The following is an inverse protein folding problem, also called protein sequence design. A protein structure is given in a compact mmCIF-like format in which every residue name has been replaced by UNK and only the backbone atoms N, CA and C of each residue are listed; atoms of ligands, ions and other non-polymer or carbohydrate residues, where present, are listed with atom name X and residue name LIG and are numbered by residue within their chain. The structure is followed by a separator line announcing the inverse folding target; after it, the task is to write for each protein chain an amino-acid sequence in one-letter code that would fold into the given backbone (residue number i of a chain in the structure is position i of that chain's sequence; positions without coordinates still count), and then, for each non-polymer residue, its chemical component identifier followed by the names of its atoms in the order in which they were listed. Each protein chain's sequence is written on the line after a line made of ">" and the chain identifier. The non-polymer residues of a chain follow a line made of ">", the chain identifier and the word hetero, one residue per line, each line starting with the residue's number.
data_IF_477193937624
#
_entry.id   IF_477193937624
#
_cell.length_a   1.000
_cell.length_b   1.000
_cell.length_c   1.000
_cell.angle_alpha   90.00
_cell.angle_beta   90.00
_cell.angle_gamma   90.00
#
_symmetry.space_group_name_H-M   'P 1'
#
loop_
_entity.id
_entity.type
_entity.pdbx_description
1 polymer ?
#
# COMPACT_ATOMS: atom_id res chain seq x y z
N UNK A 1 13.79 -43.32 -60.55
CA UNK A 1 13.99 -42.95 -58.79
C UNK A 1 14.87 -41.77 -58.07
N UNK A 2 14.89 -41.06 -59.17
CA UNK A 2 15.48 -39.49 -58.06
C UNK A 2 14.56 -38.71 -58.00
N UNK A 3 13.36 -38.20 -58.86
CA UNK A 3 12.38 -37.70 -58.87
C UNK A 3 11.68 -37.92 -57.75
N UNK A 4 11.44 -39.06 -57.33
CA UNK A 4 10.76 -39.01 -55.60
C UNK A 4 11.73 -38.48 -54.61
N UNK A 5 12.93 -38.74 -54.75
CA UNK A 5 13.77 -38.65 -53.48
C UNK A 5 13.71 -37.38 -53.56
N UNK A 6 13.86 -36.66 -54.59
CA UNK A 6 13.64 -34.85 -54.74
C UNK A 6 12.47 -34.42 -54.17
N UNK A 7 11.26 -34.94 -54.74
CA UNK A 7 10.32 -34.49 -53.92
C UNK A 7 10.13 -34.64 -52.39
N UNK A 8 10.68 -35.92 -52.00
CA UNK A 8 10.66 -35.79 -50.65
C UNK A 8 11.69 -34.93 -49.78
N UNK A 9 12.44 -34.88 -50.34
CA UNK A 9 14.09 -34.36 -49.66
C UNK A 9 13.06 -32.44 -49.54
N UNK A 10 12.67 -31.94 -50.55
CA UNK A 10 12.19 -30.79 -50.85
C UNK A 10 11.01 -30.64 -50.06
N UNK A 11 9.96 -31.71 -49.53
CA UNK A 11 8.54 -31.50 -48.93
C UNK A 11 9.34 -31.78 -47.33
N UNK A 12 10.57 -32.26 -47.06
CA UNK A 12 11.25 -31.99 -45.55
C UNK A 12 11.79 -30.56 -45.07
N UNK A 13 12.53 -30.44 -46.61
CA UNK A 13 13.41 -29.20 -46.52
C UNK A 13 12.26 -27.78 -45.95
N UNK A 14 10.89 -27.87 -46.90
CA UNK A 14 9.73 -27.01 -47.00
C UNK A 14 9.36 -26.90 -45.28
N UNK A 15 8.70 -28.36 -44.78
CA UNK A 15 8.50 -28.40 -43.69
C UNK A 15 9.40 -27.67 -42.53
N UNK A 16 10.55 -28.27 -42.73
CA UNK A 16 11.61 -27.63 -41.32
C UNK A 16 11.54 -26.21 -41.71
N UNK A 17 11.55 -25.54 -42.63
CA UNK A 17 11.92 -24.20 -42.89
C UNK A 17 10.48 -23.39 -42.11
N UNK A 18 9.30 -24.08 -42.44
CA UNK A 18 8.08 -23.60 -42.04
C UNK A 18 8.11 -23.70 -40.56
N UNK A 19 8.28 -24.56 -39.71
CA UNK A 19 8.62 -25.02 -38.54
C UNK A 19 9.33 -23.86 -38.35
N UNK A 20 10.67 -23.66 -38.07
CA UNK A 20 11.30 -22.82 -38.06
C UNK A 20 10.91 -21.40 -38.18
N UNK A 21 10.07 -20.75 -39.17
CA UNK A 21 9.58 -19.59 -39.65
C UNK A 21 8.39 -19.20 -38.56
N UNK A 22 7.53 -20.49 -37.95
CA UNK A 22 6.37 -20.81 -36.84
C UNK A 22 7.24 -20.15 -35.71
N UNK A 23 8.47 -21.09 -35.03
CA UNK A 23 8.92 -21.13 -34.39
C UNK A 23 9.58 -19.45 -33.64
N UNK A 24 10.02 -19.12 -35.12
CA UNK A 24 10.92 -17.51 -34.74
C UNK A 24 9.66 -16.62 -35.04
N UNK A 25 8.79 -16.48 -35.28
CA UNK A 25 7.76 -15.61 -35.32
C UNK A 25 6.97 -15.87 -34.40
N UNK A 26 6.49 -17.18 -33.48
CA UNK A 26 6.05 -17.14 -31.77
C UNK A 26 7.18 -16.57 -30.92
N UNK A 27 8.30 -17.00 -30.83
CA UNK A 27 9.20 -16.62 -29.91
C UNK A 27 9.84 -14.84 -30.26
N UNK A 28 9.73 -14.22 -31.58
CA UNK A 28 9.03 -12.69 -31.88
C UNK A 28 8.36 -12.24 -31.26
N UNK A 29 7.32 -12.75 -30.97
CA UNK A 29 5.74 -12.40 -30.45
C UNK A 29 5.69 -12.65 -29.00
N UNK A 30 6.43 -13.37 -28.35
CA UNK A 30 6.48 -13.82 -26.70
C UNK A 30 7.51 -12.69 -26.43
N UNK A 31 8.47 -12.54 -26.92
CA UNK A 31 9.58 -11.61 -26.62
C UNK A 31 9.00 -10.09 -26.73
N UNK A 32 7.86 -9.79 -27.47
CA UNK A 32 7.42 -8.70 -27.39
C UNK A 32 6.78 -8.42 -26.74
N UNK A 33 5.58 -9.41 -26.15
CA UNK A 33 4.98 -9.50 -25.14
C UNK A 33 5.13 -9.15 -23.79
N UNK A 34 6.25 -10.06 -23.49
CA UNK A 34 7.20 -9.69 -22.52
C UNK A 34 8.02 -8.33 -22.29
N UNK A 35 8.29 -7.71 -23.34
CA UNK A 35 9.18 -6.40 -22.75
C UNK A 35 8.14 -5.30 -22.85
N UNK A 36 6.46 -5.54 -23.40
CA UNK A 36 5.30 -4.67 -23.28
C UNK A 36 5.21 -4.96 -21.52
N UNK A 37 5.05 -6.07 -21.10
CA UNK A 37 4.67 -6.53 -19.41
C UNK A 37 5.72 -5.82 -18.96
N UNK A 38 7.45 -6.39 -18.87
CA UNK A 38 8.17 -5.55 -18.26
C UNK A 38 8.41 -4.10 -18.28
N UNK A 39 7.84 -3.48 -19.54
CA UNK A 39 7.80 -1.74 -19.44
C UNK A 39 6.83 -1.18 -19.03
N UNK A 40 5.92 -1.64 -18.69
CA UNK A 40 4.13 -1.30 -18.24
C UNK A 40 4.77 -1.38 -16.28
N UNK A 41 5.38 -2.93 -15.76
CA UNK A 41 5.52 -2.84 -14.58
C UNK A 41 6.96 -2.17 -13.86
N UNK A 42 7.76 -1.41 -15.20
CA UNK A 42 9.23 -1.05 -14.98
C UNK A 42 10.02 -2.33 -14.33
N UNK A 43 9.87 -3.62 -14.54
CA UNK A 43 10.51 -4.92 -14.27
C UNK A 43 11.40 -5.21 -15.63
N UNK A 44 12.55 -4.84 -15.82
CA UNK A 44 13.21 -5.29 -16.85
C UNK A 44 13.73 -6.80 -16.17
N UNK A 45 14.33 -7.76 -16.99
CA UNK A 45 15.03 -9.03 -16.42
C UNK A 45 15.76 -8.81 -15.92
N UNK A 46 15.93 -9.71 -15.10
CA UNK A 46 17.22 -9.68 -13.77
C UNK A 46 16.99 -8.57 -13.06
N UNK A 47 16.20 -8.14 -12.95
CA UNK A 47 15.97 -7.01 -11.97
C UNK A 47 15.33 -7.25 -10.11
N UNK A 48 15.53 -6.14 -9.60
CA UNK A 48 15.24 -6.62 -7.85
C UNK A 48 13.90 -5.35 -7.94
N UNK A 49 12.83 -5.93 -7.52
CA UNK A 49 11.97 -5.23 -7.05
C UNK A 49 11.32 -5.31 -5.60
N UNK A 50 11.13 -4.52 -4.79
CA UNK A 50 10.81 -4.37 -3.53
C UNK A 50 8.71 -4.73 -3.34
N UNK A 51 8.74 -5.96 -2.76
CA UNK A 51 7.37 -5.98 -2.30
C UNK A 51 7.32 -5.51 -0.95
N UNK A 52 6.99 -4.45 -0.24
CA UNK A 52 6.43 -3.75 0.96
C UNK A 52 5.03 -3.99 1.51
N UNK A 53 5.00 -4.75 2.60
CA UNK A 53 4.10 -5.25 2.95
C UNK A 53 3.84 -4.93 4.74
N UNK A 54 1.97 -4.63 4.89
CA UNK A 54 1.66 -4.18 5.58
C UNK A 54 1.70 -5.62 7.32
N UNK A 55 1.94 -4.45 8.46
CA UNK A 55 2.16 -5.84 9.74
C UNK A 55 0.55 -5.94 10.01
N UNK A 56 0.35 -6.98 10.60
CA UNK A 56 -1.11 -7.43 11.48
C UNK A 56 -1.41 -5.70 12.25
N UNK A 57 -2.51 -5.45 12.47
CA UNK A 57 -2.41 -4.46 13.53
C UNK A 57 -2.34 -4.97 14.83
N UNK A 58 -1.80 -4.82 15.81
CA UNK A 58 -1.29 -5.48 16.91
C UNK A 58 -0.74 -6.43 16.82
N UNK A 59 0.03 -7.34 16.18
CA UNK A 59 0.50 -8.85 15.83
C UNK A 59 1.81 -8.35 14.96
N UNK A 60 2.74 -9.55 15.27
CA UNK A 60 4.17 -9.46 14.23
C UNK A 60 3.70 -10.28 12.73
N UNK A 61 2.28 -10.83 12.39
CA UNK A 61 2.25 -11.36 11.33
C UNK A 61 1.49 -10.68 10.10
N UNK A 62 1.55 -11.43 9.44
CA UNK A 62 0.66 -10.46 7.82
C UNK A 62 -0.58 -11.31 7.41
N UNK A 63 -1.63 -10.69 7.32
CA UNK A 63 -2.99 -11.31 7.04
C UNK A 63 -3.11 -12.09 6.28
N UNK A 64 -3.74 -13.15 5.86
CA UNK A 64 -3.98 -13.84 5.00
C UNK A 64 -4.24 -13.55 3.71
N UNK A 65 -4.88 -13.02 3.40
CA UNK A 65 -5.21 -11.97 2.35
C UNK A 65 -4.18 -11.52 1.40
N UNK A 66 -3.43 -10.92 2.86
CA UNK A 66 -2.22 -9.81 2.21
C UNK A 66 -0.87 -10.93 1.71
N UNK A 67 -1.15 -12.18 2.43
CA UNK A 67 0.00 -13.39 1.84
C UNK A 67 -0.16 -13.65 0.40
N UNK A 68 -2.04 -14.11 0.18
CA UNK A 68 -2.06 -14.28 -1.38
C UNK A 68 -2.12 -12.91 -1.88
N UNK A 69 -2.33 -11.68 -1.34
CA UNK A 69 -1.59 -10.71 -2.78
C UNK A 69 -0.31 -10.93 -2.85
N UNK A 70 0.55 -11.09 -2.20
CA UNK A 70 1.87 -11.08 -1.89
C UNK A 70 2.41 -12.28 -3.37
N UNK A 71 1.47 -13.35 -2.88
CA UNK A 71 1.85 -14.63 -4.14
C UNK A 71 1.10 -14.37 -5.22
N UNK A 72 0.37 -13.66 -5.44
CA UNK A 72 0.17 -13.45 -6.98
C UNK A 72 0.74 -12.14 -7.47
N UNK A 73 1.51 -11.12 -6.64
CA UNK A 73 2.45 -10.61 -7.07
C UNK A 73 4.14 -10.68 -7.39
N UNK A 74 3.89 -12.01 -7.03
CA UNK A 74 5.35 -12.71 -7.16
C UNK A 74 5.62 -13.33 -7.91
N UNK A 75 4.19 -13.92 -8.54
CA UNK A 75 4.25 -15.00 -9.69
C UNK A 75 4.62 -13.87 -10.80
N UNK A 76 3.49 -12.70 -10.92
CA UNK A 76 3.82 -11.68 -11.88
C UNK A 76 5.15 -11.19 -11.94
N UNK A 77 6.10 -11.04 -10.67
CA UNK A 77 7.16 -10.78 -11.20
C UNK A 77 8.06 -11.43 -11.53
N UNK A 78 7.95 -12.86 -10.91
CA UNK A 78 8.97 -13.80 -11.65
C UNK A 78 8.30 -14.20 -13.69
N UNK A 79 7.34 -13.82 -13.71
CA UNK A 79 6.86 -13.47 -15.45
C UNK A 79 7.17 -12.92 -16.08
N UNK A 80 7.41 -11.73 -15.43
CA UNK A 80 8.89 -10.59 -16.19
C UNK A 80 10.26 -10.89 -15.63
N UNK A 81 10.29 -11.99 -15.35
CA UNK A 81 11.92 -12.43 -15.03
C UNK A 81 13.05 -11.95 -14.29
N UNK A 82 12.20 -11.18 -13.38
CA UNK A 82 12.68 -10.36 -12.02
C UNK A 82 12.64 -11.00 -10.66
N UNK A 83 13.01 -10.64 -9.70
CA UNK A 83 13.28 -10.73 -8.54
C UNK A 83 12.40 -10.22 -7.37
N UNK A 84 11.32 -10.99 -6.49
CA UNK A 84 10.76 -10.13 -5.54
C UNK A 84 11.68 -9.69 -4.24
N UNK A 85 11.88 -8.86 -3.30
CA UNK A 85 12.68 -8.90 -2.05
C UNK A 85 11.37 -8.21 -1.22
N UNK A 86 10.72 -8.94 -0.23
CA UNK A 86 10.06 -8.76 0.42
C UNK A 86 10.93 -8.13 1.42
N UNK A 87 10.07 -6.68 2.01
CA UNK A 87 10.66 -5.65 2.87
C UNK A 87 9.69 -4.95 3.82
N UNK A 88 9.77 -5.07 5.05
CA UNK A 88 9.27 -4.44 6.21
C UNK A 88 8.98 -3.09 5.50
N UNK A 89 7.32 -2.47 6.36
CA UNK A 89 6.97 -1.16 5.68
C UNK A 89 7.97 0.02 6.38
N UNK A 90 8.91 -0.41 7.32
CA UNK A 90 9.36 0.50 9.10
C UNK A 90 11.06 0.02 8.42
N UNK A 91 11.32 -0.62 7.21
CA UNK A 91 13.00 -0.52 7.00
C UNK A 91 13.06 0.66 6.35
N UNK A 92 14.18 1.25 6.60
CA UNK A 92 14.66 2.60 5.48
C UNK A 92 15.38 2.14 4.21
N UNK A 93 14.91 1.44 3.16
CA UNK A 93 15.40 1.39 1.83
C UNK A 93 15.58 2.42 1.22
N UNK A 94 16.75 2.91 0.91
CA UNK A 94 17.36 4.09 -0.25
C UNK A 94 16.84 3.19 -0.72
N UNK A 95 16.99 4.46 -2.27
CA UNK A 95 16.77 4.50 -3.43
C UNK A 95 14.83 4.57 -3.93
N UNK A 96 14.36 5.02 -3.75
CA UNK A 96 12.97 5.92 -4.29
C UNK A 96 12.79 6.12 -5.83
N UNK A 97 12.56 5.20 -6.87
CA UNK A 97 12.18 5.47 -8.01
C UNK A 97 13.30 4.87 -8.63
N UNK A 98 14.37 3.82 -8.05
CA UNK A 98 15.38 3.21 -8.46
C UNK A 98 15.08 1.72 -8.70
N UNK A 99 14.06 1.17 -7.82
CA UNK A 99 13.28 -0.33 -8.39
C UNK A 99 11.84 0.12 -8.07
N UNK A 100 11.36 -0.60 -8.76
CA UNK A 100 9.94 -0.95 -8.82
C UNK A 100 9.41 -1.37 -7.50
N UNK A 101 8.70 -0.86 -7.04
CA UNK A 101 8.14 -0.96 -5.85
C UNK A 101 6.81 -1.30 -5.95
N UNK A 102 6.12 -2.50 -4.73
CA UNK A 102 4.54 -2.59 -4.81
C UNK A 102 4.68 -2.47 -3.33
N UNK A 103 4.14 -1.33 -2.91
CA UNK A 103 3.74 -1.36 -1.32
C UNK A 103 1.91 -1.57 -1.35
N UNK A 104 1.76 -2.60 -0.31
CA UNK A 104 0.00 -3.33 -0.23
C UNK A 104 0.20 -2.83 1.90
N UNK A 105 -1.38 -2.42 1.63
CA UNK A 105 -1.54 -2.38 2.94
C UNK A 105 -2.37 -0.85 3.03
N UNK A 106 -3.43 -0.17 4.22
CA UNK A 106 -3.53 1.42 4.49
C UNK A 106 -2.52 2.10 5.17
N UNK A 107 -2.63 3.33 4.99
CA UNK A 107 -1.41 4.25 5.37
C UNK A 107 -1.16 4.36 7.14
N UNK A 108 -2.51 3.57 7.88
CA UNK A 108 -2.28 3.42 9.63
C UNK A 108 -1.26 2.39 9.46
N UNK A 109 -0.85 1.45 8.78
CA UNK A 109 -1.02 0.05 9.07
C UNK A 109 0.94 -0.14 8.47
N UNK A 110 0.98 0.96 7.02
CA UNK A 110 2.15 0.41 6.56
C UNK A 110 2.75 2.09 6.50
N UNK A 111 3.70 2.65 7.09
CA UNK A 111 4.43 3.92 6.97
C UNK A 111 4.76 3.99 5.52
N UNK A 112 5.54 2.94 5.15
CA UNK A 112 5.74 3.59 3.31
C UNK A 112 4.72 3.97 2.70
N UNK A 113 3.58 3.28 2.70
CA UNK A 113 2.40 3.79 1.62
C UNK A 113 2.08 4.93 2.19
N UNK A 114 2.05 5.39 3.52
CA UNK A 114 1.94 6.76 4.01
C UNK A 114 2.56 7.61 3.60
N UNK A 115 3.54 7.46 3.72
CA UNK A 115 5.05 8.62 2.76
C UNK A 115 4.29 8.47 1.23
N UNK A 116 3.75 7.54 0.58
CA UNK A 116 4.23 7.89 -1.09
C UNK A 116 2.80 8.28 -1.05
N UNK A 117 1.46 8.34 -0.12
CA UNK A 117 0.05 8.83 -0.62
C UNK A 117 0.29 10.24 -0.39
N UNK A 118 0.92 10.89 1.01
CA UNK A 118 1.37 12.45 1.20
C UNK A 118 2.47 12.99 -0.31
N UNK A 119 2.96 12.16 -0.83
CA UNK A 119 3.85 12.74 -1.66
C UNK A 119 3.75 12.77 -2.81
N UNK A 120 2.70 11.40 -3.41
CA UNK A 120 2.32 11.14 -4.64
C UNK A 120 1.26 11.60 -5.04
N UNK A 121 0.21 11.18 -3.81
CA UNK A 121 -1.36 11.69 -4.13
C UNK A 121 -1.92 12.58 -2.96
N UNK A 122 -1.65 13.85 -3.38
CA UNK A 122 -1.80 14.77 -2.01
C UNK A 122 -3.42 15.18 -2.03
N UNK A 123 -4.55 14.93 -3.54
CA UNK A 123 -5.61 14.60 -3.27
C UNK A 123 -6.92 13.60 -2.89
N UNK A 124 -5.62 12.77 -2.41
CA UNK A 124 -6.12 11.37 -1.51
C UNK A 124 -6.53 11.39 -0.32
N UNK A 125 -7.69 12.07 0.24
CA UNK A 125 -7.91 12.45 1.71
C UNK A 125 -8.53 11.02 2.16
N UNK A 126 -7.39 10.26 3.57
CA UNK A 126 -8.24 9.01 3.77
C UNK A 126 -8.13 9.55 5.47
N UNK A 127 -9.68 9.70 5.55
CA UNK A 127 -10.49 9.63 6.93
C UNK A 127 -10.27 8.39 8.16
N UNK A 128 -9.05 8.43 8.99
CA UNK A 128 -8.30 7.34 9.59
C UNK A 128 -9.71 7.69 11.32
N UNK A 129 -9.63 6.64 11.26
CA UNK A 129 -10.20 6.42 12.64
C UNK A 129 -9.32 5.61 13.71
N UNK A 130 -8.83 6.19 14.51
CA UNK A 130 -7.92 6.12 15.57
C UNK A 130 -7.48 4.38 15.63
N UNK A 131 -8.21 3.52 15.41
CA UNK A 131 -8.37 1.91 16.56
C UNK A 131 -8.91 1.08 14.75
N UNK A 132 -8.81 1.77 13.30
CA UNK A 132 -9.38 1.10 12.27
C UNK A 132 -8.65 1.19 10.90
N UNK A 133 -8.46 0.68 9.66
CA UNK A 133 -8.49 1.39 8.47
C UNK A 133 -9.55 2.35 8.01
N UNK A 134 -8.96 3.58 7.33
CA UNK A 134 -10.04 4.47 6.69
C UNK A 134 -11.09 3.43 6.58
N UNK A 135 -12.31 4.24 6.89
CA UNK A 135 -13.33 3.79 6.54
C UNK A 135 -14.02 4.72 5.24
N UNK A 136 -13.41 5.62 5.01
CA UNK A 136 -13.55 7.07 4.03
C UNK A 136 -12.84 7.43 3.05
N UNK A 137 -12.62 7.26 1.91
CA UNK A 137 -12.15 8.18 0.98
C UNK A 137 -12.61 9.06 0.70
N UNK A 138 -11.87 10.51 0.31
CA UNK A 138 -11.72 11.95 0.35
C UNK A 138 -11.15 11.75 -1.51
N UNK A 139 -11.53 11.98 -2.55
CA UNK A 139 -11.16 12.11 -3.50
C UNK A 139 -11.99 13.17 -4.57
N UNK A 140 -11.59 14.45 -5.24
CA UNK A 140 -12.42 15.26 -6.10
C UNK A 140 -13.27 16.16 -5.02
N UNK A 141 -13.46 16.02 -4.12
CA UNK A 141 -14.71 16.44 -3.57
C UNK A 141 -15.76 15.39 -3.14
N UNK A 142 -15.72 14.29 -3.73
CA UNK A 142 -16.47 12.73 -3.29
C UNK A 142 -15.92 12.17 -2.08
N UNK A 143 -17.40 11.80 -1.61
CA UNK A 143 -16.41 10.81 -0.45
C UNK A 143 -17.02 9.39 -0.67
N UNK A 144 -16.25 8.46 -0.66
CA UNK A 144 -16.56 7.23 -1.13
C UNK A 144 -16.50 5.89 0.96
N UNK A 145 -17.42 5.70 1.14
CA UNK A 145 -17.44 5.00 2.39
C UNK A 145 -17.91 3.84 2.83
N UNK A 146 -16.55 3.10 3.25
CA UNK A 146 -16.87 1.60 3.71
C UNK A 146 -18.18 1.35 4.12
N UNK A 147 -19.07 0.09 3.46
CA UNK A 147 -19.95 -0.48 4.16
C UNK A 147 -19.48 -2.02 3.95
N UNK A 148 -19.16 -2.24 5.39
CA UNK A 148 -18.68 -3.92 5.61
C UNK A 148 -19.14 -4.62 5.55
N UNK A 149 -18.08 -5.64 4.62
CA UNK A 149 -19.11 -6.83 4.26
C UNK A 149 -19.72 -6.56 2.57
N UNK A 150 -20.07 -5.16 2.27
CA UNK A 150 -21.51 -5.06 1.31
C UNK A 150 -20.44 -4.41 0.57
N UNK A 151 -19.61 -3.11 0.62
CA UNK A 151 -19.63 -2.22 -0.60
C UNK A 151 -17.85 -1.41 0.30
N UNK A 152 -16.91 -1.86 -0.22
CA UNK A 152 -15.54 -1.88 0.58
C UNK A 152 -14.52 -0.94 -0.64
N UNK A 153 -13.80 -0.07 -0.55
CA UNK A 153 -12.85 0.18 -1.72
C UNK A 153 -11.81 0.40 -1.55
N UNK A 154 -10.75 0.37 -2.75
CA UNK A 154 -9.33 0.30 -2.58
C UNK A 154 -8.75 1.07 -3.45
N UNK A 155 -7.57 1.82 -3.40
CA UNK A 155 -7.18 2.63 -4.42
C UNK A 155 -6.39 1.42 -4.61
N UNK A 156 -5.69 1.64 -6.37
CA UNK A 156 -5.23 0.91 -7.31
C UNK A 156 -4.32 1.91 -7.86
N UNK A 157 -3.29 2.30 -7.71
CA UNK A 157 -2.25 3.40 -8.05
C UNK A 157 -1.10 2.66 -8.63
N UNK A 158 -0.10 3.37 -10.22
CA UNK A 158 0.77 3.35 -10.79
C UNK A 158 0.94 4.35 -10.65
N UNK A 159 2.25 5.00 -9.90
CA UNK A 159 2.96 6.41 -9.94
C UNK A 159 4.08 6.43 -10.06
N UNK A 160 5.30 7.34 -10.31
CA UNK A 160 6.51 8.01 -10.69
C UNK A 160 6.47 9.35 -10.36
N UNK A 161 7.91 8.78 -9.59
CA UNK A 161 8.58 9.92 -8.70
C UNK A 161 9.51 10.89 -9.73
N UNK A 162 8.62 10.93 -10.71
CA UNK A 162 9.49 12.08 -11.98
C UNK A 162 9.90 11.31 -13.08
N UNK A 163 10.93 11.66 -14.26
CA UNK A 163 11.04 11.35 -15.43
C UNK A 163 12.27 10.11 -15.31
N UNK A 164 12.33 9.09 -15.87
CA UNK A 164 13.27 8.15 -15.93
C UNK A 164 13.05 7.02 -14.61
N UNK A 165 12.44 7.53 -13.61
CA UNK A 165 12.36 6.45 -12.26
C UNK A 165 11.19 4.85 -12.51
N UNK A 166 11.65 4.38 -11.44
CA UNK A 166 10.84 3.29 -12.21
C UNK A 166 9.14 3.12 -11.32
N UNK A 167 8.12 2.87 -11.63
CA UNK A 167 7.09 2.70 -10.90
C UNK A 167 7.13 1.81 -9.50
N UNK A 168 6.10 2.75 -8.43
CA UNK A 168 5.28 2.72 -7.14
C UNK A 168 4.06 1.92 -7.62
N UNK A 169 3.65 0.82 -7.61
CA UNK A 169 2.19 0.50 -7.12
C UNK A 169 1.64 0.35 -5.76
N UNK A 170 0.66 1.15 -5.61
CA UNK A 170 0.01 1.25 -4.23
C UNK A 170 -1.09 0.30 -4.52
N UNK A 171 -1.60 -0.30 -3.47
CA UNK A 171 -2.43 -1.12 -2.96
C UNK A 171 -2.97 -1.24 -1.77
N UNK A 172 -4.04 0.67 -2.04
CA UNK A 172 -4.33 1.01 -0.35
C UNK A 172 -5.71 0.96 -0.24
N UNK A 173 -6.14 -0.47 0.11
CA UNK A 173 -7.58 -0.74 0.59
C UNK A 173 -7.65 -0.69 2.39
N UNK A 174 -9.54 -0.92 2.26
CA UNK A 174 -9.76 -0.23 3.69
C UNK A 174 -9.54 -1.69 4.12
N UNK A 175 -9.41 -2.81 3.74
CA UNK A 175 -9.33 -4.28 4.37
C UNK A 175 -8.41 -4.86 3.27
N UNK A 176 -7.50 -5.81 4.23
CA UNK A 176 -6.90 -7.05 4.10
C UNK A 176 -7.29 -7.37 2.52
N UNK A 177 -8.90 -7.73 2.34
CA UNK A 177 -9.72 -8.35 1.22
C UNK A 177 -9.72 -7.09 -0.04
N UNK A 178 -9.44 -6.00 0.51
CA UNK A 178 -9.50 -5.55 -0.84
C UNK A 178 -8.41 -5.12 -1.25
N UNK A 179 -7.00 -5.66 -0.62
CA UNK A 179 -5.52 -4.81 -1.41
C UNK A 179 -5.15 -6.47 -1.99
N UNK A 180 -6.17 -7.44 -1.77
CA UNK A 180 -6.20 -8.81 -2.44
C UNK A 180 -6.93 -8.71 -3.73
N UNK A 181 -8.09 -8.23 -3.67
CA UNK A 181 -9.18 -7.97 -4.86
C UNK A 181 -8.27 -7.02 -6.35
N UNK A 182 -7.69 -5.37 -5.15
CA UNK A 182 -7.11 -4.76 -6.04
C UNK A 182 -5.31 -5.70 -6.75
N UNK A 183 -4.88 -6.31 -5.82
CA UNK A 183 -3.97 -6.90 -6.61
C UNK A 183 -4.33 -8.47 -7.90
N UNK A 184 -5.59 -8.73 -7.78
CA UNK A 184 -6.28 -9.39 -8.83
C UNK A 184 -6.82 -8.96 -10.00
N UNK A 185 -7.28 -7.88 -9.25
CA UNK A 185 -7.62 -6.78 -10.50
C UNK A 185 -6.34 -6.21 -11.69
N UNK A 186 -5.58 -5.78 -10.96
CA UNK A 186 -4.33 -5.51 -11.85
C UNK A 186 -3.78 -6.65 -12.42
N UNK A 187 -3.76 -8.04 -11.78
CA UNK A 187 -2.85 -9.02 -12.82
C UNK A 187 -3.75 -9.28 -13.88
N UNK A 188 -5.25 -9.59 -14.17
CA UNK A 188 -5.64 -10.13 -14.55
C UNK A 188 -6.11 -8.86 -15.46
N UNK A 189 -6.25 -7.13 -15.27
CA UNK A 189 -6.37 -6.19 -16.33
C UNK A 189 -5.08 -5.89 -16.62
N UNK A 190 -4.18 -6.24 -16.65
CA UNK A 190 -2.97 -5.46 -17.04
C UNK A 190 -2.59 -5.12 -18.44
N UNK A 191 -3.15 -6.17 -19.49
CA UNK A 191 -3.26 -6.20 -21.19
C UNK A 191 -3.83 -4.28 -21.09
N UNK A 192 -5.29 -4.59 -20.66
CA UNK A 192 -6.33 -3.40 -20.89
C UNK A 192 -5.35 -2.22 -20.33
N UNK A 193 -5.35 -2.43 -18.63
CA UNK A 193 -4.04 -0.89 -18.27
C UNK A 193 -2.87 -0.37 -18.87
N UNK A 194 -2.27 -1.34 -19.30
CA UNK A 194 -1.55 -1.03 -20.49
C UNK A 194 -1.42 -0.53 -21.42
N UNK A 195 -2.84 -0.59 -22.20
CA UNK A 195 -3.20 -0.22 -23.28
C UNK A 195 -4.02 0.68 -22.90
N UNK A 196 -4.56 1.22 -22.36
CA UNK A 196 -5.12 2.73 -21.58
C UNK A 196 -4.07 3.58 -21.56
N UNK A 197 -3.15 3.26 -19.61
CA UNK A 197 -2.41 4.27 -19.21
C UNK A 197 -0.92 4.52 -19.96
N UNK A 198 -0.30 3.11 -20.64
CA UNK A 198 0.91 2.91 -21.33
C UNK A 198 1.98 3.09 -19.99
N UNK A 199 2.80 3.64 -19.76
CA UNK A 199 3.53 3.80 -19.08
C UNK A 199 3.84 5.00 -17.96
N UNK A 200 2.45 5.88 -18.02
CA UNK A 200 2.06 6.79 -17.66
C UNK A 200 1.31 6.55 -16.48
N UNK A 201 1.28 7.59 -15.02
CA UNK A 201 0.57 7.11 -13.72
C UNK A 201 -0.75 6.96 -13.94
N UNK A 202 -1.63 6.31 -13.18
CA UNK A 202 -2.77 6.57 -13.21
C UNK A 202 -3.20 6.08 -11.50
N UNK A 203 -4.73 6.45 -11.20
CA UNK A 203 -5.22 6.03 -10.00
C UNK A 203 -6.75 6.02 -9.89
N UNK A 204 -7.04 4.44 -9.60
CA UNK A 204 -8.06 3.91 -9.82
C UNK A 204 -9.05 3.41 -8.40
N UNK A 205 -10.04 4.10 -8.23
CA UNK A 205 -10.88 3.55 -7.41
C UNK A 205 -11.66 2.42 -7.33
N UNK A 206 -11.34 1.43 -6.95
CA UNK A 206 -12.04 0.05 -6.88
C UNK A 206 -13.05 -0.43 -6.13
N UNK A 207 -14.23 -0.79 -6.46
CA UNK A 207 -14.88 -1.25 -5.04
C UNK A 207 -14.97 -2.93 -5.03
N UNK A 208 -15.39 -3.13 -3.72
CA UNK A 208 -15.36 -4.67 -4.25
C UNK A 208 -16.73 -4.92 -3.26
N UNK A 209 -17.42 -5.67 -4.09
CA UNK A 209 -18.70 -5.89 -3.81
C UNK A 209 -18.84 -7.31 -3.29
N UNK A 210 -19.55 -7.11 -2.05
CA UNK A 210 -19.87 -8.01 -0.77
C UNK A 210 -19.12 -9.10 -0.65
N UNK A 211 -17.49 -8.30 0.12
CA UNK A 211 -16.57 -9.03 -0.17
C UNK A 211 -16.54 -9.96 1.20
N UNK A 212 -17.60 -10.22 2.09
CA UNK A 212 -18.64 -10.80 3.00
C UNK A 212 -18.63 -12.57 2.13
N UNK A 213 -19.32 -12.16 0.94
CA UNK A 213 -19.73 -13.64 0.25
C UNK A 213 -18.43 -13.72 -0.49
N UNK A 214 -18.18 -12.87 -1.19
CA UNK A 214 -17.32 -13.38 -2.46
C UNK A 214 -15.67 -13.19 -2.28
N UNK A 215 -15.52 -12.59 -0.99
CA UNK A 215 -14.23 -12.62 -1.14
C UNK A 215 -13.73 -11.31 -1.64
N UNK A 216 -12.87 -11.28 -2.54
CA UNK A 216 -11.95 -10.98 -3.15
C UNK A 216 -12.39 -10.44 -5.15
N UNK A 217 -13.40 -11.64 -5.56
CA UNK A 217 -13.17 -11.86 -6.59
C UNK A 217 -14.30 -11.05 -6.98
N UNK A 218 -15.04 -10.15 -6.65
CA UNK A 218 -16.00 -9.41 -7.09
C UNK A 218 -15.74 -8.01 -7.04
N UNK A 219 -15.04 -7.35 -8.24
CA UNK A 219 -14.53 -6.25 -8.54
C UNK A 219 -15.28 -5.16 -9.73
N UNK A 220 -15.13 -3.65 -9.32
CA UNK A 220 -16.23 -3.10 -10.18
C UNK A 220 -14.74 -1.92 -10.04
N UNK A 221 -14.98 -0.95 -11.06
CA UNK A 221 -14.28 -0.16 -11.40
C UNK A 221 -15.41 0.89 -10.70
N UNK A 222 -14.98 1.79 -9.29
CA UNK A 222 -16.11 3.02 -9.38
C UNK A 222 -15.51 4.34 -9.79
N UNK A 223 -14.40 4.36 -10.22
CA UNK A 223 -14.41 5.87 -10.62
C UNK A 223 -12.21 5.66 -11.03
N UNK A 224 -12.07 6.97 -12.31
CA UNK A 224 -10.77 6.85 -12.63
C UNK A 224 -10.12 8.09 -12.00
N UNK A 225 -9.27 8.09 -11.35
CA UNK A 225 -9.38 9.44 -9.74
C UNK A 225 -7.64 10.30 -10.32
N UNK A 226 -7.41 9.95 -11.30
CA UNK A 226 -5.72 9.78 -11.88
C UNK A 226 -5.75 11.02 -11.30
N UNK A 227 -6.51 12.50 -12.29
CA UNK A 227 -6.27 13.41 -12.15
C UNK A 227 -6.68 14.65 -10.54
N UNK A 228 -8.00 13.84 -9.74
CA UNK A 228 -8.31 13.98 -8.75
C UNK A 228 -7.26 14.08 -7.66
N UNK A 229 -6.40 12.83 -7.43
CA UNK A 229 -5.79 12.46 -6.68
C UNK A 229 -4.45 12.92 -6.69
N UNK A 230 -3.99 12.95 -7.54
CA UNK A 230 -2.71 13.70 -7.63
C UNK A 230 -2.50 15.17 -7.83
N UNK A 231 -4.01 16.04 -7.34
CA UNK A 231 -3.37 17.00 -7.63
C UNK A 231 -3.90 17.35 -5.89
N UNK A 232 -3.88 18.52 -5.30
CA UNK A 232 -3.45 18.54 -4.30
C UNK A 232 -5.06 19.51 -4.25
N UNK A 233 -6.32 19.41 -3.16
CA UNK A 233 -7.45 19.59 -2.51
C UNK A 233 -7.27 20.71 -3.08
N UNK A 234 -8.38 21.37 -3.59
CA UNK A 234 -8.71 22.57 -3.40
C UNK A 234 -8.83 23.78 -2.48
N UNK A 235 -8.38 24.25 -2.11
CA UNK A 235 -8.86 25.21 -0.67
C UNK A 235 -9.45 25.37 -0.33
N UNK A 236 -10.66 25.57 0.65
CA UNK A 236 -11.62 25.57 1.03
C UNK A 236 -11.71 27.07 0.59
N UNK A 237 -12.50 27.92 -0.08
CA UNK A 237 -12.62 29.35 -0.23
C UNK A 237 -12.99 29.80 1.70
N UNK A 238 -12.10 31.05 1.62
CA UNK A 238 -12.47 31.26 2.97
C UNK A 238 -14.12 32.04 3.07
N UNK A 239 -14.83 31.46 3.44
CA UNK A 239 -15.94 32.09 4.01
C UNK A 239 -15.73 33.61 4.85
N UNK A 240 -15.90 34.84 4.13
CA UNK A 240 -15.88 35.70 5.09
C UNK A 240 -16.63 35.92 6.09
N UNK A 241 -16.22 35.89 7.25
CA UNK A 241 -16.32 35.89 8.58
C UNK A 241 -17.27 36.94 8.81
N UNK A 242 -18.63 37.02 9.26
CA UNK A 242 -19.71 38.26 9.29
C UNK A 242 -19.03 38.77 10.05
N UNK A 243 -18.44 40.18 9.33
CA UNK A 243 -18.15 41.26 10.55
C UNK A 243 -18.92 41.28 11.60
N UNK A 244 -18.34 41.15 13.01
CA UNK A 244 -19.36 41.58 14.73
C UNK A 244 -19.99 43.14 14.07
N UNK A 245 -21.44 43.37 14.41
CA UNK A 245 -22.48 44.38 14.84
C UNK A 245 -21.33 45.79 15.22
N UNK A 246 -21.28 46.42 14.67
CA UNK A 246 -20.77 47.38 15.61
C UNK A 246 -21.39 48.46 16.58
N UNK A 247 -20.81 47.95 18.11
CA UNK A 247 -21.52 48.24 19.35
C UNK A 247 -21.76 49.78 19.30
N UNK A 248 -22.94 50.37 18.72
CA UNK A 248 -22.74 52.01 19.26
C UNK A 248 -23.44 51.99 20.24
N UNK A 249 -22.67 52.79 20.65
CA UNK A 249 -22.70 53.61 22.49
C UNK A 249 -22.26 54.87 22.41
N UNK A 250 -23.29 55.33 21.77
CA UNK A 250 -23.62 56.91 23.10
C UNK A 250 -23.38 56.95 24.38
N UNK A 251 -22.52 58.19 24.52
CA UNK A 251 -23.10 58.27 26.24
C UNK A 251 -23.83 59.70 26.13
N UNK A 252 -24.80 59.63 26.77
CA UNK A 252 -25.63 60.63 27.30
C UNK A 252 -25.05 61.36 29.05
N UNK A 253 -24.84 62.64 28.93
CA UNK A 253 -23.97 62.94 30.14
C UNK A 253 -25.23 62.96 31.36
N UNK A 254 -24.17 63.19 32.66
CA UNK A 254 -25.25 64.22 33.53
C UNK A 254 -24.23 63.41 34.99
N UNK A 255 -23.46 65.05 35.21
CA UNK A 255 -23.03 65.67 36.53
C UNK A 255 -23.00 65.13 38.18
N UNK A 256 -21.87 65.41 38.77
CA UNK A 256 -21.92 65.92 39.96
C UNK A 256 -21.87 65.32 41.01
N UNK A 257 -20.78 65.54 42.62
CA UNK A 257 -20.52 65.45 43.65
C UNK A 257 -19.53 64.44 44.66
N UNK A 258 -18.36 64.89 44.56
CA UNK A 258 -17.63 65.95 45.55
C UNK A 258 -17.65 64.95 47.01
N UNK A 259 -16.54 64.98 47.78
CA UNK A 259 -16.58 64.78 49.18
C UNK A 259 -15.29 63.53 49.53
N UNK A 260 -14.09 64.10 50.05
CA UNK A 260 -12.70 63.38 50.29
C UNK A 260 -12.84 62.87 52.09
N UNK A 261 -11.96 62.98 52.74
CA UNK A 261 -10.85 61.84 52.51
C UNK A 261 -10.27 61.28 53.77
N UNK A 262 -9.05 60.11 53.83
CA UNK A 262 -8.74 60.10 55.15
C UNK A 262 -8.54 58.48 55.00
N UNK A 263 -7.30 57.70 54.51
CA UNK A 263 -6.36 58.12 55.37
C UNK A 263 -6.51 56.31 56.51
N UNK A 264 -5.52 55.46 56.28
CA UNK A 264 -4.64 54.56 56.76
C UNK A 264 -4.06 52.96 55.87
N UNK A 265 -2.37 53.25 55.84
CA UNK A 265 -1.40 51.73 56.28
C UNK A 265 -1.87 50.33 55.27
N UNK A 266 -1.27 50.15 54.93
CA UNK A 266 0.38 49.89 54.89
C UNK A 266 0.67 48.28 54.50
N UNK A 267 2.03 48.63 53.94
CA UNK A 267 2.85 47.08 54.48
C UNK A 267 3.11 46.23 53.37
N UNK A 268 4.09 46.04 52.20
CA UNK A 268 4.73 45.13 51.52
C UNK A 268 6.19 44.57 52.29
N UNK A 269 6.99 43.85 51.59
CA UNK A 269 6.85 43.35 50.42
C UNK A 269 7.50 41.37 50.52
N UNK A 270 7.30 40.71 49.49
CA UNK A 270 8.40 40.00 48.90
C UNK A 270 8.98 38.50 49.44
N UNK A 271 8.33 37.84 48.14
CA UNK A 271 9.84 37.22 47.65
C UNK A 271 9.92 35.71 46.72
N UNK A 272 10.40 36.20 45.57
CA UNK A 272 11.67 35.57 44.90
C UNK A 272 11.50 33.83 44.93
N UNK A 273 11.05 33.37 44.34
CA UNK A 273 11.40 31.60 44.26
C UNK A 273 12.23 30.80 43.46
N UNK A 274 13.49 30.49 43.91
CA UNK A 274 14.80 30.29 43.20
C UNK A 274 14.45 28.61 43.33
N UNK A 275 14.21 27.54 42.04
CA UNK A 275 14.38 26.32 42.10
C UNK A 275 15.66 25.53 42.14
N UNK A 276 15.63 24.85 42.67
CA UNK A 276 17.26 24.08 43.35
C UNK A 276 16.66 22.70 42.96
N UNK A 277 17.69 22.06 41.83
CA UNK A 277 18.16 20.32 41.83
C UNK A 277 17.98 19.77 42.99
N UNK A 278 17.28 18.82 43.02
CA UNK A 278 17.23 17.47 43.24
C UNK A 278 18.52 16.11 42.84
N UNK A 279 19.15 15.89 43.22
CA UNK A 279 20.11 15.12 43.20
C UNK A 279 19.70 13.84 42.86
N UNK A 280 20.42 12.85 41.74
CA UNK A 280 20.64 11.47 42.00
C UNK A 280 19.86 10.11 42.79
N UNK A 281 20.03 9.45 41.92
CA UNK A 281 20.61 8.04 42.50
C UNK A 281 21.06 6.84 41.23
N UNK A 282 22.12 6.48 41.12
CA UNK A 282 22.80 5.67 40.16
C UNK A 282 22.65 4.13 41.10
N UNK A 283 22.01 2.72 39.97
CA UNK A 283 22.43 1.78 40.71
C UNK A 283 22.31 0.78 39.84
N UNK A 284 23.90 0.27 39.50
CA UNK A 284 23.91 -1.19 39.06
C UNK A 284 23.52 -2.54 40.03
N UNK A 285 23.65 -3.59 39.05
CA UNK A 285 24.35 -4.74 39.56
C UNK A 285 23.01 -5.65 39.21
N UNK A 286 22.78 -7.23 39.06
CA UNK A 286 23.96 -8.30 38.70
C UNK A 286 23.52 -9.66 38.45
N UNK A 287 23.53 -10.43 37.52
CA UNK A 287 24.07 -11.80 37.31
C UNK A 287 22.42 -12.61 37.79
N UNK A 288 22.31 -13.41 36.66
CA UNK A 288 21.00 -15.03 37.62
C UNK A 288 20.60 -15.81 36.41
N UNK A 289 22.09 -16.35 35.91
CA UNK A 289 21.96 -17.99 35.40
C UNK A 289 20.94 -18.92 36.10
N UNK A 290 20.00 -19.27 35.16
CA UNK A 290 19.33 -20.35 35.46
C UNK A 290 19.08 -21.43 34.53
N UNK A 291 19.59 -22.68 34.72
CA UNK A 291 19.83 -24.04 34.23
C UNK A 291 18.82 -25.00 34.77
N UNK A 292 18.47 -25.75 34.04
CA UNK A 292 17.80 -26.87 34.55
C UNK A 292 17.57 -27.62 33.46
N UNK A 293 18.00 -28.80 32.99
CA UNK A 293 18.70 -29.92 33.27
C UNK A 293 16.50 -30.85 33.16
N UNK A 294 16.56 -31.60 32.16
CA UNK A 294 16.80 -32.59 32.33
C UNK A 294 16.05 -34.17 32.15
N UNK A 295 15.82 -34.79 31.62
CA UNK A 295 14.91 -36.03 31.94
C UNK A 295 13.96 -36.59 30.65
N UNK A 296 14.83 -36.89 29.91
CA UNK A 296 14.86 -38.82 29.66
C UNK A 296 13.60 -39.56 29.25
N UNK A 297 12.64 -40.52 28.54
CA UNK A 297 13.38 -41.73 28.17
C UNK A 297 12.84 -41.95 26.89
N UNK A 298 13.43 -43.16 25.70
CA UNK A 298 12.63 -44.54 25.66
C UNK A 298 12.09 -44.90 24.59
N UNK A 299 11.52 -44.83 23.60
CA UNK A 299 11.66 -46.07 22.68
C UNK A 299 10.50 -46.79 22.25
N UNK A 300 10.30 -47.03 20.64
CA UNK A 300 9.37 -47.60 20.50
C UNK A 300 9.25 -47.69 18.60
N UNK A 301 9.81 -49.18 18.18
CA UNK A 301 9.52 -49.40 16.90
C UNK A 301 8.06 -49.87 17.07
N UNK A 302 7.62 -50.08 15.48
CA UNK A 302 6.48 -50.42 15.49
C UNK A 302 6.43 -50.22 13.69
N UNK A 303 6.34 -51.55 12.97
CA UNK A 303 5.86 -51.67 11.85
C UNK A 303 5.00 -52.04 11.94
N UNK A 304 4.24 -51.45 10.71
CA UNK A 304 3.31 -52.07 10.28
C UNK A 304 3.16 -52.23 8.66
N UNK A 305 2.72 -53.69 8.09
CA UNK A 305 2.70 -54.26 6.82
C UNK A 305 0.94 -53.91 6.50
N UNK A 306 0.34 -53.25 5.61
CA UNK A 306 -0.67 -53.13 4.93
C UNK A 306 -0.68 -53.72 3.17
N UNK A 307 -0.45 -54.97 3.35
CA UNK A 307 -0.83 -55.45 1.81
C UNK A 307 -2.73 -55.64 2.11
N UNK A 308 -2.64 -55.51 0.53
CA UNK A 308 -4.21 -55.86 0.45
C UNK A 308 -5.38 -55.32 -0.44
N UNK A 309 -4.99 -55.96 -1.77
CA UNK A 309 -6.34 -55.98 -2.40
C UNK A 309 -5.85 -56.48 -3.73
N UNK A 310 -5.57 -58.00 -4.34
CA UNK A 310 -6.05 -58.54 -5.59
C UNK A 310 -7.28 -58.52 -6.18
N UNK A 311 -7.96 -58.09 -7.46
CA UNK A 311 -8.38 -58.59 -8.46
C UNK A 311 -9.40 -59.68 -7.90
N UNK A 312 -10.46 -59.59 -9.22
CA UNK A 312 -10.50 -59.85 -10.82
C UNK A 312 -11.21 -58.84 -11.39
#
# INVERSE_FOLDING_TARGET
>A
MDQDLWNIVLGVAASGLSASLGWLGRAALARRRLRRKQGFFGLPGDSDCLLVVNREAGGEGVHRNDVFALLELSALIRDCGAHARIVRHDQAVQGFGDRTEFCLGGPTSNQRMRAHLRTLLPGLVLEESADRSPDVYRIGGEAYRAEHGVSEYVVLARLTAGEGRRPVFLFCGQKAVTNQAATRYLVRHQEELARRYGRGPFVLLLKVVNSEAYGPDVVELAADVTGDATRPPAAPVPVPSPAAPADDHAPEGADAADGGPADTDGMAPGRSGTRRTSTRRTGTGRSGTRRTGAGSDASGAGADTGAGADSP
#
